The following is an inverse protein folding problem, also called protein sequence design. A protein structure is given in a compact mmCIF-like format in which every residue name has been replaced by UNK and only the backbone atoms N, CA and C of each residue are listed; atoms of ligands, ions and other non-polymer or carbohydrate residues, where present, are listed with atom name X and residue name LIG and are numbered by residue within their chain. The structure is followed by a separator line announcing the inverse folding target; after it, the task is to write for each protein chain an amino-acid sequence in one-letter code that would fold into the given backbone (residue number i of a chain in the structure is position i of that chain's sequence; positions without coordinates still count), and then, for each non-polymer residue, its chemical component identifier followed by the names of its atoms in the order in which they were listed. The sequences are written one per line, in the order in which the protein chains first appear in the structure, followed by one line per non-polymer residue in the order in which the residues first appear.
data_IF_959286004019
#
_entry.id   IF_959286004019
#
_cell.length_a   1.000
_cell.length_b   1.000
_cell.length_c   1.000
_cell.angle_alpha   90.00
_cell.angle_beta   90.00
_cell.angle_gamma   90.00
#
_symmetry.space_group_name_H-M   'P 1'
#
loop_
_entity.id
_entity.type
_entity.pdbx_description
1 polymer ?
#
# COMPACT_ATOMS: atom_id res chain seq x y z
N UNK A 1 17.90 19.75 -28.56
CA UNK A 1 17.84 19.45 -27.35
C UNK A 1 18.50 20.80 -26.70
N UNK A 2 17.75 21.49 -25.54
CA UNK A 2 17.91 22.74 -25.06
C UNK A 2 19.33 22.90 -24.36
N UNK A 3 20.05 23.71 -24.66
CA UNK A 3 21.90 23.49 -23.70
C UNK A 3 21.47 24.03 -22.59
N UNK A 4 19.82 24.56 -21.77
CA UNK A 4 20.30 25.35 -20.54
C UNK A 4 19.77 24.67 -19.35
N UNK A 5 19.35 22.92 -19.35
CA UNK A 5 18.93 22.42 -18.75
C UNK A 5 20.19 22.14 -17.48
N UNK A 6 21.22 22.07 -17.40
CA UNK A 6 22.11 21.92 -16.19
C UNK A 6 22.59 22.83 -15.55
N UNK A 7 22.29 23.90 -16.24
CA UNK A 7 22.71 25.33 -14.91
C UNK A 7 21.68 24.97 -13.61
N UNK A 8 22.56 25.22 -12.85
CA UNK A 8 22.08 25.15 -11.35
C UNK A 8 21.69 26.26 -10.94
N UNK A 9 20.70 26.95 -10.38
CA UNK A 9 20.51 28.02 -9.49
C UNK A 9 19.87 28.39 -8.13
N UNK A 10 20.87 28.66 -7.02
CA UNK A 10 21.26 28.88 -5.87
C UNK A 10 19.89 30.14 -5.45
N UNK A 11 19.72 30.84 -6.20
CA UNK A 11 18.49 31.77 -5.75
C UNK A 11 17.26 31.96 -6.48
N UNK A 12 16.65 30.27 -6.95
CA UNK A 12 15.62 30.08 -7.35
C UNK A 12 14.66 30.10 -6.10
N UNK A 13 13.76 30.63 -6.25
CA UNK A 13 12.40 30.34 -5.17
C UNK A 13 12.43 28.86 -5.17
N UNK A 14 12.12 27.80 -5.57
CA UNK A 14 12.29 26.53 -5.42
C UNK A 14 13.44 25.82 -4.10
N UNK A 15 14.79 26.69 -4.94
CA UNK A 15 15.51 26.02 -4.01
C UNK A 15 15.99 26.73 -2.65
N UNK A 16 14.84 28.31 -2.34
CA UNK A 16 15.06 28.49 -1.39
C UNK A 16 13.99 27.92 0.01
N UNK A 17 12.53 27.98 -0.87
CA UNK A 17 11.76 26.69 -0.14
C UNK A 17 12.72 25.74 0.17
N UNK A 18 12.95 24.72 -0.30
CA UNK A 18 13.25 23.60 -0.16
C UNK A 18 14.64 23.99 1.32
N UNK A 19 15.54 24.71 1.25
CA UNK A 19 16.40 24.64 2.07
C UNK A 19 15.88 25.37 3.44
N UNK A 20 14.47 25.80 3.36
CA UNK A 20 13.60 26.02 4.62
C UNK A 20 12.71 25.10 5.14
N UNK A 21 12.61 23.76 4.08
CA UNK A 21 11.94 22.75 5.01
C UNK A 21 13.02 21.79 5.22
N UNK A 22 14.35 21.72 5.05
CA UNK A 22 15.17 21.31 5.72
C UNK A 22 15.77 22.08 7.49
N UNK A 23 15.23 22.95 7.44
CA UNK A 23 15.10 23.73 8.93
C UNK A 23 13.96 23.17 9.75
N UNK A 24 12.94 23.80 8.77
CA UNK A 24 11.45 23.13 9.30
C UNK A 24 11.38 21.76 9.21
N UNK A 25 11.52 20.59 10.23
CA UNK A 25 11.61 19.49 10.05
C UNK A 25 10.36 19.35 10.54
N UNK A 26 9.34 17.92 10.51
CA UNK A 26 8.53 17.46 10.46
C UNK A 26 8.21 17.35 11.95
N UNK A 27 8.90 17.45 13.39
CA UNK A 27 8.75 17.54 14.74
C UNK A 27 8.21 18.98 15.06
N UNK A 28 8.80 20.37 14.42
CA UNK A 28 8.92 21.42 14.54
C UNK A 28 7.97 21.85 13.71
N UNK A 29 7.13 21.23 12.77
CA UNK A 29 5.75 21.94 12.50
C UNK A 29 4.77 21.11 13.17
N UNK A 30 5.00 20.28 13.56
CA UNK A 30 3.75 19.74 14.80
C UNK A 30 4.23 20.09 15.77
N UNK A 31 5.18 20.35 16.34
CA UNK A 31 5.20 21.59 17.56
C UNK A 31 4.31 23.07 17.47
N UNK A 32 4.91 23.35 16.54
CA UNK A 32 4.17 24.72 15.74
C UNK A 32 2.48 24.34 15.89
N UNK A 33 2.17 23.54 15.16
CA UNK A 33 1.15 23.36 14.84
C UNK A 33 0.19 22.93 16.76
N UNK A 34 0.79 21.87 17.82
CA UNK A 34 0.18 22.20 19.22
C UNK A 34 0.04 23.26 19.74
N UNK A 35 1.32 24.12 19.55
CA UNK A 35 1.28 25.14 20.11
C UNK A 35 0.18 26.30 19.79
N UNK A 36 -0.50 26.35 18.46
CA UNK A 36 -1.44 27.22 17.86
C UNK A 36 -2.51 26.62 18.48
N UNK A 37 -3.12 25.36 18.71
CA UNK A 37 -3.85 24.62 19.42
C UNK A 37 -4.21 25.23 20.61
N UNK A 38 -2.67 25.05 21.37
CA UNK A 38 -2.67 25.58 22.72
C UNK A 38 -3.00 26.75 23.09
N UNK A 39 -2.39 27.60 22.08
CA UNK A 39 -2.64 29.12 22.61
C UNK A 39 -4.65 29.48 22.26
N UNK A 40 -4.90 28.84 21.34
CA UNK A 40 -6.41 28.74 20.98
C UNK A 40 -7.38 28.47 22.33
N UNK A 41 -7.40 27.26 22.51
CA UNK A 41 -7.59 26.86 24.10
C UNK A 41 -7.37 27.61 24.91
N UNK A 42 -6.52 28.04 25.50
CA UNK A 42 -5.71 29.11 26.57
C UNK A 42 -6.56 29.67 25.94
N UNK A 43 -6.71 30.92 25.17
CA UNK A 43 -7.54 31.82 24.95
C UNK A 43 -9.08 32.02 25.13
N UNK A 44 -9.77 30.90 24.42
CA UNK A 44 -10.74 30.42 24.79
C UNK A 44 -10.96 30.26 26.14
N UNK A 45 -10.50 30.30 26.84
CA UNK A 45 -10.59 29.37 28.36
C UNK A 45 -10.85 30.86 29.18
N UNK A 46 -9.78 31.72 29.11
CA UNK A 46 -9.62 32.94 29.37
C UNK A 46 -10.77 33.77 29.18
N UNK A 47 -11.55 34.31 27.60
CA UNK A 47 -12.81 34.01 27.16
C UNK A 47 -13.32 34.44 27.82
N UNK A 48 -13.69 32.94 28.37
CA UNK A 48 -15.19 32.47 29.40
C UNK A 48 -14.73 32.75 30.52
N UNK A 49 -13.62 32.64 31.11
CA UNK A 49 -13.52 33.60 32.56
C UNK A 49 -13.65 34.66 32.29
N UNK A 50 -14.19 35.76 31.48
CA UNK A 50 -14.67 37.07 30.95
C UNK A 50 -13.05 37.86 31.23
N UNK A 51 -12.00 37.33 30.66
CA UNK A 51 -10.78 37.90 30.53
C UNK A 51 -10.72 38.67 29.20
N UNK A 52 -10.83 39.66 29.06
CA UNK A 52 -10.55 40.10 27.65
C UNK A 52 -9.42 40.15 26.76
N UNK A 53 -8.32 39.78 27.57
CA UNK A 53 -6.94 39.65 27.19
C UNK A 53 -6.49 38.15 26.63
N UNK A 54 -8.29 37.43 26.41
CA UNK A 54 -7.98 35.88 25.86
C UNK A 54 -8.51 35.77 24.19
N UNK A 55 -9.13 36.98 23.64
CA UNK A 55 -8.77 37.21 22.74
C UNK A 55 -7.20 37.98 21.35
N UNK A 56 -6.37 38.08 22.88
CA UNK A 56 -5.36 38.74 22.10
C UNK A 56 -4.13 37.47 21.99
N UNK A 57 -4.78 36.34 23.17
CA UNK A 57 -3.91 35.44 23.00
C UNK A 57 -4.39 34.11 22.06
N UNK A 58 -5.73 33.92 21.46
CA UNK A 58 -6.23 33.64 20.47
C UNK A 58 -5.67 33.98 19.53
N UNK A 59 -5.38 35.38 19.08
CA UNK A 59 -5.08 35.86 18.46
C UNK A 59 -3.40 36.01 17.80
N UNK A 60 -2.62 35.48 19.28
CA UNK A 60 -1.22 35.23 18.69
C UNK A 60 -1.09 33.73 18.15
N UNK A 61 -2.06 33.04 18.23
CA UNK A 61 -2.00 31.92 17.66
C UNK A 61 -2.02 31.31 16.30
N UNK A 62 -2.21 32.61 15.51
CA UNK A 62 -1.98 32.83 13.87
C UNK A 62 -0.99 32.25 13.36
N UNK A 63 0.00 33.29 13.75
CA UNK A 63 1.42 32.94 13.15
C UNK A 63 1.89 31.28 13.11
N UNK A 64 1.99 30.94 14.67
CA UNK A 64 2.55 29.51 14.57
C UNK A 64 1.41 28.49 13.67
N UNK A 65 0.28 28.80 13.46
CA UNK A 65 -0.72 28.00 12.70
C UNK A 65 -0.42 28.30 11.10
N UNK A 66 -0.34 29.22 10.96
CA UNK A 66 -0.03 30.22 9.47
C UNK A 66 1.47 29.19 9.18
N UNK A 67 2.69 29.28 10.09
CA UNK A 67 4.00 28.55 9.18
C UNK A 67 3.79 27.11 9.70
N UNK A 68 2.67 26.25 10.68
CA UNK A 68 2.58 24.97 10.29
C UNK A 68 1.76 24.60 9.03
N UNK A 69 0.84 25.27 8.60
CA UNK A 69 0.10 25.38 7.44
C UNK A 69 0.62 25.34 5.89
N UNK A 70 1.79 26.00 6.68
CA UNK A 70 2.49 26.71 5.28
C UNK A 70 3.13 25.58 4.64
N UNK A 71 3.55 24.59 5.88
CA UNK A 71 4.95 24.04 6.32
C UNK A 71 4.11 22.65 5.33
N UNK A 72 2.54 22.20 5.49
CA UNK A 72 1.77 21.58 5.01
C UNK A 72 2.10 21.17 4.08
N UNK A 73 1.28 22.42 3.20
CA UNK A 73 0.70 23.23 1.78
C UNK A 73 1.48 23.09 0.77
N UNK A 74 2.80 23.70 1.49
CA UNK A 74 3.84 24.28 -0.30
C UNK A 74 5.38 23.82 0.04
N UNK A 75 5.98 23.39 1.30
CA UNK A 75 7.01 23.28 1.87
C UNK A 75 7.22 21.52 1.93
N UNK A 76 6.03 20.74 1.46
CA UNK A 76 6.13 19.18 1.78
C UNK A 76 6.59 19.06 0.51
N UNK A 77 5.70 19.24 -0.50
CA UNK A 77 5.83 18.96 -1.40
C UNK A 77 5.43 20.01 -2.63
N UNK A 78 7.61 19.85 -3.34
CA UNK A 78 7.43 21.26 -4.25
C UNK A 78 7.61 20.38 -5.83
N UNK A 79 6.39 20.96 -6.23
CA UNK A 79 6.44 20.71 -7.52
C UNK A 79 7.13 20.82 -8.76
N UNK A 80 7.21 19.64 -9.48
CA UNK A 80 8.74 19.95 -10.90
C UNK A 80 7.38 21.08 -12.03
N UNK A 81 8.86 22.08 -11.85
CA UNK A 81 7.87 23.43 -12.47
C UNK A 81 8.71 23.23 -14.01
N UNK A 82 10.18 23.25 -14.38
CA UNK A 82 10.63 23.37 -15.59
C UNK A 82 11.77 22.16 -15.69
N UNK A 83 12.03 22.18 -17.09
CA UNK A 83 13.09 21.28 -17.38
C UNK A 83 14.62 21.56 -16.85
N UNK A 84 14.76 22.44 -16.31
CA UNK A 84 16.56 22.79 -15.42
C UNK A 84 16.46 21.54 -14.30
N UNK A 85 17.70 21.11 -14.05
CA UNK A 85 17.98 20.57 -12.97
C UNK A 85 17.58 21.00 -11.40
N UNK A 86 17.17 22.27 -11.10
CA UNK A 86 16.77 22.89 -10.16
C UNK A 86 15.22 22.61 -9.96
N UNK A 87 14.42 22.76 -11.00
CA UNK A 87 12.93 22.61 -11.21
C UNK A 87 13.07 20.89 -11.36
N UNK A 88 13.95 20.15 -11.22
CA UNK A 88 13.53 18.95 -11.44
C UNK A 88 13.75 17.82 -10.11
N UNK A 89 15.04 18.12 -9.64
CA UNK A 89 15.58 17.76 -8.26
C UNK A 89 14.84 17.45 -6.53
N UNK A 90 14.70 16.78 -6.30
CA UNK A 90 13.85 16.70 -5.03
C UNK A 90 14.62 17.55 -4.25
N UNK A 91 12.97 17.75 -3.20
CA UNK A 91 13.14 19.18 -2.12
C UNK A 91 14.77 18.50 -1.21
N UNK A 92 14.69 17.25 -1.07
CA UNK A 92 15.73 17.08 0.18
C UNK A 92 16.82 16.65 -0.12
N UNK A 93 16.98 17.12 -1.49
CA UNK A 93 19.26 17.25 -1.78
C UNK A 93 18.78 18.50 -2.26
N UNK A 94 17.61 19.47 -3.20
CA UNK A 94 18.04 20.57 -3.28
C UNK A 94 18.25 21.98 -2.25
N UNK A 95 17.14 21.13 -0.72
CA UNK A 95 17.50 22.10 0.33
C UNK A 95 18.83 21.82 0.83
N UNK A 96 20.14 21.01 0.73
CA UNK A 96 21.30 20.98 1.06
C UNK A 96 22.48 21.20 0.33
N UNK A 97 21.82 21.76 -0.75
CA UNK A 97 23.28 21.89 -1.90
C UNK A 97 23.73 23.65 -1.47
N UNK A 98 24.99 23.62 -1.36
CA UNK A 98 25.94 24.86 -1.20
C UNK A 98 25.38 25.91 -2.60
N UNK A 99 25.86 27.08 -3.03
CA UNK A 99 25.87 27.95 -3.96
C UNK A 99 26.31 27.42 -5.32
N UNK A 100 27.86 27.36 -5.23
CA UNK A 100 28.21 26.47 -6.02
C UNK A 100 28.96 24.69 -5.82
N UNK A 101 28.02 24.02 -5.75
CA UNK A 101 28.03 22.43 -5.46
C UNK A 101 29.16 22.04 -6.11
N UNK A 102 30.40 21.27 -5.40
CA UNK A 102 31.39 20.15 -6.46
C UNK A 102 30.53 19.24 -6.20
N UNK A 103 31.40 18.40 -7.62
CA UNK A 103 30.51 16.95 -6.97
C UNK A 103 30.79 16.08 -6.10
N UNK A 104 31.67 15.98 -5.26
CA UNK A 104 32.18 16.05 -3.64
C UNK A 104 30.94 16.16 -3.02
N UNK A 105 30.82 17.38 -2.79
CA UNK A 105 29.66 18.06 -2.18
C UNK A 105 28.21 17.63 -2.65
N UNK A 106 27.71 16.70 -4.34
CA UNK A 106 26.67 16.32 -4.36
C UNK A 106 26.71 14.96 -3.66
N UNK A 107 28.03 14.29 -3.58
CA UNK A 107 28.09 12.81 -3.43
C UNK A 107 27.38 13.07 -2.10
N UNK A 108 28.26 13.69 -1.08
CA UNK A 108 27.70 13.48 0.37
C UNK A 108 26.18 14.01 0.05
N UNK A 109 25.57 14.86 -0.43
CA UNK A 109 24.21 15.21 -0.30
C UNK A 109 23.17 14.10 -0.92
N UNK A 110 23.64 13.19 -1.89
CA UNK A 110 22.85 12.34 -2.41
C UNK A 110 22.63 11.05 -1.65
N UNK A 111 24.31 11.02 -1.23
CA UNK A 111 24.21 9.48 -0.46
C UNK A 111 23.26 9.68 0.70
N UNK A 112 23.19 10.59 1.46
CA UNK A 112 22.65 11.07 2.59
C UNK A 112 21.00 11.24 2.41
N UNK A 113 20.58 11.04 1.28
CA UNK A 113 19.27 11.23 1.02
C UNK A 113 18.38 9.74 1.29
N UNK A 114 17.60 9.33 0.67
CA UNK A 114 16.39 8.07 0.81
C UNK A 114 17.07 7.49 -0.35
N UNK A 115 17.34 7.83 -1.33
CA UNK A 115 17.78 6.82 -2.55
C UNK A 115 19.21 6.79 -2.44
N UNK A 116 19.85 7.45 -2.09
CA UNK A 116 21.69 7.27 -1.99
C UNK A 116 21.94 5.94 -1.20
N UNK A 117 20.92 6.16 0.21
CA UNK A 117 20.75 5.08 1.20
C UNK A 117 20.61 3.74 0.73
N UNK A 118 19.41 4.15 0.27
CA UNK A 118 19.16 2.58 -0.82
C UNK A 118 20.15 1.91 -1.63
N UNK A 119 20.93 2.79 -2.60
CA UNK A 119 22.41 2.44 -3.42
C UNK A 119 23.47 1.72 -2.49
N UNK A 120 23.67 2.74 -1.35
CA UNK A 120 24.64 1.94 -0.60
C UNK A 120 24.16 0.49 -0.06
N UNK A 121 22.77 0.51 0.90
CA UNK A 121 22.59 -0.97 1.23
C UNK A 121 22.53 -1.76 0.48
N UNK A 122 22.04 -1.64 -1.39
CA UNK A 122 21.64 -2.77 -2.17
C UNK A 122 23.29 -2.79 -3.43
N UNK A 123 23.51 -2.10 -3.48
CA UNK A 123 24.58 -1.86 -4.31
C UNK A 123 25.87 -1.51 -3.99
N UNK A 124 25.86 -1.60 -2.10
CA UNK A 124 26.96 -1.22 -1.87
C UNK A 124 28.13 0.63 -2.26
N UNK A 125 26.88 1.13 -2.95
CA UNK A 125 27.59 2.61 -3.46
C UNK A 125 27.50 3.47 -2.11
N UNK A 126 28.29 3.53 -1.26
CA UNK A 126 28.18 4.70 0.27
C UNK A 126 29.11 5.77 -0.28
N UNK A 127 28.45 6.65 0.61
CA UNK A 127 28.79 8.40 0.38
C UNK A 127 30.47 8.47 0.63
N UNK A 128 31.17 7.43 0.91
CA UNK A 128 32.53 7.70 1.06
C UNK A 128 33.35 7.28 -0.15
N UNK A 129 32.44 6.04 -0.98
CA UNK A 129 32.91 5.36 -2.07
C UNK A 129 32.55 6.45 -3.36
N UNK A 130 31.39 7.07 -3.36
CA UNK A 130 30.76 8.08 -4.03
C UNK A 130 32.54 9.53 -4.14
N UNK A 131 32.21 9.93 -3.15
CA UNK A 131 33.35 10.90 -2.73
C UNK A 131 34.87 10.49 -3.06
N UNK A 132 35.33 9.57 -3.33
CA UNK A 132 36.67 8.46 -3.26
C UNK A 132 36.66 8.50 -4.57
N UNK A 133 35.55 8.41 -5.84
CA UNK A 133 35.81 8.94 -7.13
C UNK A 133 35.40 10.01 -7.58
N UNK A 134 35.03 10.83 -7.30
CA UNK A 134 34.74 12.37 -7.08
C UNK A 134 35.40 13.56 -7.09
N UNK A 135 35.89 14.43 -7.89
CA UNK A 135 36.50 15.53 -8.03
C UNK A 135 35.99 16.69 -7.23
N UNK A 136 36.80 17.36 -6.84
CA UNK A 136 36.12 18.62 -6.39
C UNK A 136 35.90 19.86 -6.73
N UNK A 137 35.94 19.57 -8.36
CA UNK A 137 35.92 21.07 -9.38
C UNK A 137 34.68 20.81 -9.29
N UNK A 138 33.80 22.22 -9.48
CA UNK A 138 32.31 22.51 -9.17
C UNK A 138 32.73 22.78 -11.98
N UNK A 139 33.59 23.32 -11.76
CA UNK A 139 32.86 22.88 -13.38
C UNK A 139 32.86 21.71 -13.86
N UNK A 140 32.76 20.45 -13.53
CA UNK A 140 32.59 19.33 -14.05
C UNK A 140 31.39 19.20 -13.82
N UNK A 141 30.87 20.07 -12.33
CA UNK A 141 28.99 19.58 -12.29
C UNK A 141 28.02 19.66 -13.07
N UNK A 142 28.43 20.66 -14.26
CA UNK A 142 27.03 20.81 -15.65
C UNK A 142 27.32 19.76 -16.31
N UNK A 143 28.39 18.71 -16.43
CA UNK A 143 27.84 17.35 -17.50
C UNK A 143 27.38 16.46 -16.02
N UNK A 144 27.98 16.54 -15.05
CA UNK A 144 26.73 15.84 -14.18
C UNK A 144 25.34 16.38 -14.07
N UNK A 145 24.85 17.07 -14.08
CA UNK A 145 23.78 17.69 -14.12
C UNK A 145 22.91 17.14 -15.41
N UNK A 146 23.42 17.42 -16.42
CA UNK A 146 23.22 16.96 -17.49
C UNK A 146 22.60 15.32 -18.00
N UNK A 147 23.69 14.51 -17.35
CA UNK A 147 23.47 13.32 -16.86
C UNK A 147 22.46 12.53 -16.28
N UNK A 148 22.25 13.43 -14.84
CA UNK A 148 21.29 13.54 -14.08
C UNK A 148 19.53 13.57 -14.63
N UNK A 149 19.89 14.34 -15.33
CA UNK A 149 18.33 14.73 -16.69
C UNK A 149 17.96 13.55 -17.33
N UNK A 150 19.14 13.05 -17.95
CA UNK A 150 19.16 11.49 -19.10
C UNK A 150 18.72 10.49 -18.20
N UNK A 151 19.10 10.19 -17.40
CA UNK A 151 19.19 9.35 -16.82
C UNK A 151 17.43 9.18 -15.77
N UNK A 152 17.13 10.17 -15.33
CA UNK A 152 15.89 10.83 -15.18
C UNK A 152 14.58 10.54 -15.88
N UNK A 153 15.00 10.58 -16.91
CA UNK A 153 14.07 11.15 -18.42
C UNK A 153 14.21 8.90 -18.67
N UNK A 154 15.12 8.37 -18.70
CA UNK A 154 15.58 7.18 -19.52
C UNK A 154 14.32 6.64 -18.23
N UNK A 155 14.88 6.33 -16.88
CA UNK A 155 14.02 5.66 -15.83
C UNK A 155 13.16 5.57 -15.30
N UNK A 156 12.30 7.04 -15.86
CA UNK A 156 10.98 7.57 -15.62
C UNK A 156 10.51 8.25 -14.27
N UNK A 157 11.74 8.22 -13.70
CA UNK A 157 12.14 9.11 -12.36
C UNK A 157 11.22 10.37 -12.34
N UNK A 158 10.33 10.65 -11.59
CA UNK A 158 9.49 11.81 -10.50
C UNK A 158 10.18 12.82 -10.58
N UNK A 159 11.27 12.58 -9.94
CA UNK A 159 12.41 13.97 -9.02
C UNK A 159 14.12 13.31 -9.66
N UNK A 160 14.89 13.80 -10.11
CA UNK A 160 16.37 14.11 -9.63
C UNK A 160 16.55 13.28 -8.17
N UNK A 161 16.31 12.59 -7.78
CA UNK A 161 17.09 12.15 -6.09
C UNK A 161 18.31 11.28 -6.25
N UNK A 162 18.66 11.15 -5.02
CA UNK A 162 19.90 11.05 -4.68
C UNK A 162 20.13 9.42 -5.19
N UNK A 163 19.37 8.58 -5.45
CA UNK A 163 20.02 7.58 -6.02
C UNK A 163 20.35 8.02 -8.07
N UNK A 164 19.59 8.51 -8.67
CA UNK A 164 19.14 9.07 -9.90
C UNK A 164 21.15 10.03 -10.17
N UNK A 165 21.20 11.09 -9.00
CA UNK A 165 23.03 11.39 -8.88
C UNK A 165 23.61 10.49 -8.35
N UNK A 166 23.58 9.68 -7.85
CA UNK A 166 24.99 8.61 -7.26
C UNK A 166 24.87 7.86 -8.74
N UNK A 167 24.24 7.37 -9.54
CA UNK A 167 24.07 6.82 -10.91
C UNK A 167 24.64 7.62 -11.77
N UNK A 168 24.16 9.36 -11.88
CA UNK A 168 25.04 10.24 -12.42
C UNK A 168 26.41 10.42 -12.67
N UNK A 169 26.90 10.18 -11.33
CA UNK A 169 28.48 10.66 -11.14
C UNK A 169 29.08 9.69 -11.31
N UNK A 170 28.25 8.12 -11.55
CA UNK A 170 29.59 6.86 -11.66
C UNK A 170 29.54 6.87 -13.01
N UNK A 171 28.55 7.81 -14.07
CA UNK A 171 28.59 7.56 -15.56
C UNK A 171 29.96 8.96 -16.13
N UNK A 172 29.85 9.44 -15.13
CA UNK A 172 31.06 10.63 -15.29
C UNK A 172 32.18 10.82 -15.41
N UNK A 173 32.72 9.86 -14.11
CA UNK A 173 33.96 9.47 -13.70
C UNK A 173 34.19 8.00 -14.03
N UNK A 174 35.15 7.83 -15.77
CA UNK A 174 34.97 6.69 -15.65
C UNK A 174 36.13 5.54 -15.05
N UNK A 175 37.04 5.98 -13.84
CA UNK A 175 37.26 5.08 -12.84
C UNK A 175 36.73 4.70 -12.04
N UNK A 176 35.26 5.00 -12.21
CA UNK A 176 34.44 3.94 -11.93
C UNK A 176 34.17 2.36 -11.91
N UNK A 177 33.52 2.66 -13.85
CA UNK A 177 33.93 1.14 -14.24
C UNK A 177 34.61 0.08 -14.11
N UNK A 178 35.79 0.27 -13.71
CA UNK A 178 36.87 -0.90 -12.93
C UNK A 178 36.68 -1.36 -11.69
N UNK A 179 35.70 -0.02 -10.68
CA UNK A 179 35.33 -0.42 -9.32
C UNK A 179 34.12 -1.20 -9.04
N UNK A 180 32.64 -0.90 -10.30
CA UNK A 180 31.77 -1.46 -10.88
C UNK A 180 32.09 -2.98 -11.19
N UNK A 181 33.08 -3.45 -12.15
CA UNK A 181 33.42 -4.75 -12.19
C UNK A 181 33.64 -5.94 -11.22
N UNK A 182 34.76 -4.99 -9.84
CA UNK A 182 35.00 -5.24 -8.92
C UNK A 182 33.73 -5.75 -7.80
N UNK A 183 32.85 -5.23 -8.05
CA UNK A 183 31.51 -5.35 -7.54
C UNK A 183 30.73 -6.61 -8.03
N UNK A 184 31.26 -6.63 -9.27
CA UNK A 184 30.36 -7.64 -10.06
C UNK A 184 29.16 -6.92 -10.49
N UNK A 185 28.45 -5.29 -10.49
CA UNK A 185 28.04 -4.63 -11.29
C UNK A 185 28.28 -4.28 -12.66
N UNK A 186 27.01 -3.69 -12.90
CA UNK A 186 27.33 -3.17 -14.64
C UNK A 186 26.35 -1.63 -14.62
N UNK A 187 26.87 -0.76 -15.39
CA UNK A 187 25.92 0.32 -15.17
C UNK A 187 24.67 0.08 -15.58
N UNK A 188 24.11 -1.18 -16.25
CA UNK A 188 22.60 -1.31 -16.56
C UNK A 188 21.98 -1.81 -15.05
N UNK A 189 22.57 -2.29 -14.58
CA UNK A 189 22.48 -2.60 -12.73
C UNK A 189 21.87 -1.52 -12.23
N UNK A 190 22.72 -0.88 -12.36
CA UNK A 190 22.21 0.52 -11.41
C UNK A 190 21.01 1.53 -11.94
N UNK A 191 21.09 1.80 -13.48
CA UNK A 191 19.82 2.08 -13.90
C UNK A 191 18.59 1.04 -13.55
N UNK A 192 18.35 -0.48 -13.52
CA UNK A 192 17.51 -1.34 -12.78
C UNK A 192 17.62 -0.62 -11.05
N UNK A 193 18.38 -0.51 -11.13
CA UNK A 193 18.31 -0.22 -9.57
C UNK A 193 17.32 1.37 -9.07
N UNK A 194 17.76 2.22 -9.67
CA UNK A 194 16.89 3.75 -9.56
C UNK A 194 15.30 3.09 -10.15
N UNK A 195 15.14 1.94 -10.98
CA UNK A 195 13.54 2.29 -11.64
C UNK A 195 13.07 1.40 -10.13
N UNK A 196 13.68 0.46 -9.50
CA UNK A 196 13.48 -0.34 -8.77
C UNK A 196 13.12 0.36 -7.61
N UNK A 197 14.11 1.13 -7.12
CA UNK A 197 13.78 2.35 -6.31
C UNK A 197 12.72 3.15 -6.17
N UNK A 198 11.86 3.82 -7.88
CA UNK A 198 11.16 4.53 -7.89
C UNK A 198 9.86 3.43 -7.85
N UNK A 199 9.50 2.30 -8.38
CA UNK A 199 8.35 1.47 -8.00
C UNK A 199 8.77 1.13 -6.27
N UNK A 200 9.41 0.67 -5.65
CA UNK A 200 9.12 0.88 -4.21
C UNK A 200 8.55 2.24 -3.73
N UNK A 201 9.20 3.32 -4.08
CA UNK A 201 8.27 4.73 -3.75
C UNK A 201 6.61 5.00 -4.14
N UNK A 202 6.38 4.27 -5.34
CA UNK A 202 5.31 4.54 -5.63
C UNK A 202 4.76 3.51 -4.95
N UNK A 203 4.88 2.49 -4.96
CA UNK A 203 3.55 1.32 -3.65
C UNK A 203 3.60 2.06 -2.67
N UNK A 204 5.00 2.78 -2.14
CA UNK A 204 5.05 3.45 -0.51
C UNK A 204 3.68 4.42 -0.33
N UNK A 205 3.85 5.33 -1.37
CA UNK A 205 2.96 6.76 -1.55
C UNK A 205 1.50 6.11 -2.12
N UNK A 206 1.14 5.09 -2.60
CA UNK A 206 -0.06 4.27 -2.83
C UNK A 206 -0.77 3.92 -1.22
N UNK A 207 -0.03 2.84 -0.33
CA UNK A 207 -0.17 2.26 0.72
C UNK A 207 -0.07 4.02 2.00
N UNK A 208 0.18 4.78 1.46
CA UNK A 208 0.15 6.30 2.52
C UNK A 208 -1.32 6.91 2.47
N UNK A 209 -1.78 6.40 1.37
CA UNK A 209 -2.93 6.99 1.50
C UNK A 209 -3.86 6.84 2.37
N UNK A 210 -4.99 7.30 3.23
CA UNK A 210 -5.74 6.59 4.55
C UNK A 210 -6.44 6.23 3.81
N UNK A 211 -7.01 5.15 3.79
CA UNK A 211 -8.11 3.91 3.62
C UNK A 211 -9.16 4.71 4.60
N UNK A 212 -10.07 5.09 4.37
CA UNK A 212 -11.69 5.24 4.54
C UNK A 212 -12.59 3.75 4.92
N UNK A 213 -12.05 3.36 5.68
CA UNK A 213 -12.50 2.05 5.87
C UNK A 213 -13.55 2.06 6.79
N UNK A 214 -14.63 2.69 7.12
CA UNK A 214 -16.19 3.26 7.47
C UNK A 214 -15.88 3.28 9.23
N UNK A 215 -14.51 3.81 9.88
CA UNK A 215 -14.59 3.86 10.99
C UNK A 215 -15.39 3.27 11.95
N UNK A 216 -15.26 3.27 13.38
CA UNK A 216 -15.64 2.72 14.69
C UNK A 216 -17.09 2.27 14.53
N UNK A 217 -17.62 3.29 13.60
CA UNK A 217 -19.24 2.86 13.46
C UNK A 217 -19.77 1.82 12.68
N UNK A 218 -18.68 1.37 12.02
CA UNK A 218 -18.89 -0.13 11.08
C UNK A 218 -18.14 -1.19 12.05
N UNK A 219 -17.31 -1.06 12.94
CA UNK A 219 -17.23 -2.13 14.19
C UNK A 219 -17.65 -2.45 15.73
N UNK A 220 -18.81 -1.31 15.74
CA UNK A 220 -19.99 -1.38 16.01
C UNK A 220 -20.97 -2.01 16.09
N UNK A 221 -21.24 -1.95 14.53
CA UNK A 221 -22.63 -2.70 14.00
C UNK A 221 -22.56 -3.92 14.17
N UNK A 222 -21.60 -4.88 14.97
CA UNK A 222 -21.73 -6.27 14.83
C UNK A 222 -22.51 -6.50 16.16
N UNK A 223 -23.08 -7.44 15.87
CA UNK A 223 -23.50 -8.34 16.97
C UNK A 223 -22.75 -9.00 17.94
N UNK A 224 -22.93 -9.72 19.13
CA UNK A 224 -22.57 -10.85 19.42
C UNK A 224 -21.79 -12.21 18.70
N UNK A 225 -20.23 -12.13 18.18
CA UNK A 225 -19.70 -12.73 17.55
C UNK A 225 -18.92 -14.01 17.89
N UNK A 226 -18.87 -14.57 19.26
CA UNK A 226 -17.47 -15.32 19.69
C UNK A 226 -17.14 -16.53 18.73
N UNK A 227 -18.61 -17.34 18.53
CA UNK A 227 -17.49 -18.56 17.75
C UNK A 227 -16.89 -17.91 16.14
N UNK A 228 -17.47 -16.90 15.46
CA UNK A 228 -17.20 -16.95 14.33
C UNK A 228 -15.39 -15.97 14.76
N UNK A 229 -15.42 -14.83 15.74
CA UNK A 229 -13.80 -14.42 16.16
C UNK A 229 -13.15 -15.83 16.27
N UNK A 230 -13.42 -17.08 16.79
CA UNK A 230 -12.84 -18.13 17.67
C UNK A 230 -12.64 -18.71 16.57
N UNK A 231 -13.18 -18.80 15.53
CA UNK A 231 -12.54 -20.03 14.56
C UNK A 231 -12.48 -19.06 13.14
N UNK A 232 -12.58 -18.33 12.83
CA UNK A 232 -12.76 -17.18 12.00
C UNK A 232 -11.51 -16.22 12.11
N UNK A 233 -10.90 -15.94 11.04
CA UNK A 233 -9.84 -15.02 11.18
C UNK A 233 -10.88 -13.81 9.90
N UNK A 234 -10.56 -12.66 10.54
CA UNK A 234 -10.96 -11.54 9.90
C UNK A 234 -9.86 -10.66 8.98
N UNK A 235 -10.12 -11.24 7.61
CA UNK A 235 -9.53 -10.52 6.60
C UNK A 235 -9.18 -9.16 6.42
N UNK A 236 -11.01 -8.89 6.29
CA UNK A 236 -10.93 -7.01 6.50
C UNK A 236 -10.50 -6.04 7.30
N UNK A 237 -9.69 -6.36 8.67
CA UNK A 237 -9.05 -6.02 9.39
C UNK A 237 -7.49 -5.95 9.34
N UNK A 238 -7.12 -6.82 8.79
CA UNK A 238 -5.77 -7.26 8.21
C UNK A 238 -5.44 -6.29 6.64
N UNK A 239 -6.14 -5.78 6.22
CA UNK A 239 -6.32 -5.32 4.91
C UNK A 239 -5.37 -3.96 4.94
N UNK A 240 -5.58 -2.77 6.05
CA UNK A 240 -5.01 -2.03 6.42
C UNK A 240 -3.06 -2.01 6.18
N UNK A 241 -2.54 -3.53 6.56
CA UNK A 241 -1.30 -3.48 7.41
C UNK A 241 -0.80 -4.27 6.41
N UNK A 242 -0.69 -5.20 5.11
CA UNK A 242 -0.13 -6.38 4.03
C UNK A 242 -0.17 -4.64 2.70
N UNK A 243 1.24 -4.77 2.46
CA UNK A 243 1.28 -5.17 1.02
C UNK A 243 0.58 -5.43 0.15
N UNK A 244 -0.94 -4.98 -0.39
CA UNK A 244 -1.25 -5.48 -1.41
C UNK A 244 -0.72 -6.28 -2.85
N UNK A 245 0.26 -7.50 -3.14
CA UNK A 245 0.57 -7.79 -4.05
C UNK A 245 -0.49 -7.83 -4.89
N UNK A 246 -0.24 -6.53 -5.78
CA UNK A 246 -1.08 -6.57 -7.18
C UNK A 246 -1.51 -7.57 -7.20
N UNK A 247 -2.64 -8.18 -7.84
CA UNK A 247 -3.32 -9.61 -8.09
C UNK A 247 -3.10 -8.86 -9.53
N UNK A 248 -2.38 -8.35 -10.43
CA UNK A 248 -3.13 -7.81 -11.68
C UNK A 248 -3.20 -9.36 -12.94
N UNK A 249 -2.65 -10.57 -12.19
CA UNK A 249 -3.02 -11.89 -12.33
C UNK A 249 -4.44 -12.25 -12.68
N UNK A 250 -4.81 -11.36 -11.16
CA UNK A 250 -5.74 -11.86 -10.70
C UNK A 250 -7.62 -10.72 -10.55
N UNK A 251 -7.01 -9.95 -11.28
CA UNK A 251 -8.01 -8.47 -11.91
C UNK A 251 -9.46 -9.27 -12.74
N UNK A 252 -9.08 -10.30 -13.09
CA UNK A 252 -10.38 -10.86 -13.94
C UNK A 252 -11.28 -11.53 -12.90
N UNK A 253 -11.10 -12.08 -12.51
CA UNK A 253 -11.21 -13.07 -11.34
C UNK A 253 -11.86 -12.45 -9.83
N UNK A 254 -11.26 -11.19 -9.33
CA UNK A 254 -11.60 -10.20 -8.70
C UNK A 254 -13.01 -9.67 -9.18
N UNK A 255 -13.02 -8.99 -10.09
CA UNK A 255 -14.48 -8.51 -11.22
C UNK A 255 -15.58 -9.01 -10.92
N UNK A 256 -15.25 -10.24 -11.41
CA UNK A 256 -16.31 -11.79 -11.39
C UNK A 256 -17.13 -11.47 -10.18
N UNK A 257 -15.87 -11.92 -9.02
CA UNK A 257 -16.24 -11.87 -7.81
C UNK A 257 -16.89 -10.51 -7.02
N UNK A 258 -16.37 -9.47 -7.53
CA UNK A 258 -16.90 -8.11 -7.25
C UNK A 258 -18.81 -7.75 -8.02
N UNK A 259 -18.78 -8.33 -9.06
CA UNK A 259 -20.01 -8.72 -10.06
C UNK A 259 -20.97 -9.44 -9.83
N UNK A 260 -20.69 -10.74 -9.07
CA UNK A 260 -21.44 -11.97 -8.08
C UNK A 260 -21.96 -11.35 -6.69
N UNK A 261 -21.22 -10.75 -5.94
CA UNK A 261 -21.93 -10.09 -4.76
C UNK A 261 -22.68 -8.84 -4.99
N UNK A 262 -22.24 -8.20 -5.85
CA UNK A 262 -23.11 -7.03 -6.31
C UNK A 262 -24.20 -7.07 -7.19
N UNK A 263 -24.65 -8.32 -7.36
CA UNK A 263 -25.50 -8.72 -8.63
C UNK A 263 -26.79 -8.68 -7.60
N UNK A 264 -28.41 -8.55 -8.13
CA UNK A 264 -29.34 -9.11 -7.73
C UNK A 264 -29.72 -10.39 -7.22
N UNK A 265 -28.81 -11.12 -7.66
CA UNK A 265 -29.31 -12.87 -8.36
C UNK A 265 -28.64 -13.69 -6.62
N UNK A 266 -28.29 -14.42 -7.07
CA UNK A 266 -27.42 -15.73 -5.81
C UNK A 266 -26.08 -15.10 -5.40
N UNK A 267 -25.72 -14.99 -4.55
CA UNK A 267 -24.60 -14.11 -3.90
C UNK A 267 -23.71 -14.86 -3.37
N UNK A 268 -23.49 -16.24 -3.78
CA UNK A 268 -22.53 -16.88 -3.68
C UNK A 268 -21.47 -17.49 -4.80
N UNK A 269 -20.56 -17.52 -4.31
CA UNK A 269 -19.17 -17.66 -5.71
C UNK A 269 -18.66 -18.69 -4.82
N UNK A 270 -17.57 -20.05 -5.77
CA UNK A 270 -17.25 -20.97 -5.90
C UNK A 270 -16.12 -20.75 -6.28
N UNK A 271 -14.53 -20.24 -5.46
CA UNK A 271 -13.17 -20.49 -5.90
C UNK A 271 -12.65 -21.12 -6.55
N UNK A 272 -12.67 -21.78 -8.12
CA UNK A 272 -11.78 -22.83 -8.46
C UNK A 272 -10.93 -22.94 -8.77
N UNK A 273 -9.44 -23.69 -8.46
CA UNK A 273 -8.26 -23.74 -9.03
C UNK A 273 -7.19 -24.67 -8.35
N UNK A 274 -6.30 -24.49 -8.30
CA UNK A 274 -5.02 -25.77 -8.36
C UNK A 274 -4.53 -24.71 -6.77
N UNK A 275 -4.33 -25.80 -5.60
CA UNK A 275 -2.92 -25.52 -4.67
C UNK A 275 -2.40 -24.45 -5.14
N UNK A 276 -1.87 -23.46 -4.38
CA UNK A 276 -1.04 -22.14 -4.76
C UNK A 276 -1.45 -21.59 -5.99
N UNK A 277 -2.73 -21.45 -6.31
CA UNK A 277 -3.15 -20.44 -7.27
C UNK A 277 -3.40 -19.31 -7.24
N UNK A 278 -2.99 -18.34 -5.16
CA UNK A 278 -3.76 -17.42 -4.89
C UNK A 278 -5.07 -17.09 -4.74
N UNK A 279 -6.32 -18.02 -4.33
CA UNK A 279 -7.63 -18.42 -4.30
C UNK A 279 -7.58 -17.38 -2.55
N UNK A 280 -6.77 -17.59 -1.34
CA UNK A 280 -6.44 -16.86 -0.34
C UNK A 280 -6.27 -15.27 -0.91
N UNK A 281 -5.49 -15.29 -1.32
CA UNK A 281 -4.83 -14.02 -1.73
C UNK A 281 -5.74 -13.21 -2.57
N UNK A 282 -7.05 -13.24 -3.61
CA UNK A 282 -7.82 -13.25 -4.27
C UNK A 282 -8.91 -12.69 -2.88
N UNK A 283 -9.27 -13.43 -2.57
CA UNK A 283 -9.97 -13.03 -1.35
C UNK A 283 -9.88 -12.04 -0.07
N UNK A 284 -8.39 -11.91 0.11
CA UNK A 284 -7.88 -10.73 0.78
C UNK A 284 -8.32 -9.77 0.00
N UNK A 285 -7.57 -9.44 -1.15
CA UNK A 285 -8.04 -8.51 -2.45
C UNK A 285 -9.27 -8.21 -2.10
N UNK A 286 -10.67 -8.79 -1.98
CA UNK A 286 -11.49 -8.45 -1.97
C UNK A 286 -12.22 -7.85 -0.94
N UNK A 287 -11.67 -8.54 -0.11
CA UNK A 287 -11.88 -8.03 1.40
C UNK A 287 -11.66 -6.22 1.81
N UNK A 288 -10.02 -6.26 0.91
CA UNK A 288 -9.68 -4.99 1.38
C UNK A 288 -10.89 -3.96 0.34
N UNK A 289 -10.42 -4.35 -1.51
CA UNK A 289 -11.85 -3.21 -2.00
C UNK A 289 -12.96 -2.83 -1.32
N UNK A 290 -13.40 -3.87 -0.73
CA UNK A 290 -15.07 -3.25 0.07
C UNK A 290 -14.73 -2.65 0.95
N UNK A 291 -13.83 -2.70 1.80
CA UNK A 291 -13.44 -1.48 2.89
C UNK A 291 -13.23 -0.22 2.11
N UNK A 292 -12.51 0.17 0.82
CA UNK A 292 -12.09 1.09 0.40
C UNK A 292 -12.90 2.37 -0.18
N UNK A 293 -13.43 3.18 0.55
CA UNK A 293 -14.55 3.79 0.32
C UNK A 293 -14.72 4.61 -0.93
N UNK A 294 -13.40 4.90 -1.56
CA UNK A 294 -13.12 5.32 -3.03
C UNK A 294 -13.01 4.05 -4.26
N UNK A 295 -13.31 3.16 -3.49
CA UNK A 295 -13.21 2.10 -4.74
C UNK A 295 -15.02 2.14 -5.26
N UNK A 296 -14.93 2.35 -6.94
CA UNK A 296 -16.60 2.25 -7.48
C UNK A 296 -17.50 1.01 -7.51
N UNK A 297 -17.44 0.18 -6.17
CA UNK A 297 -18.15 -0.54 -5.89
C UNK A 297 -19.76 -0.92 -5.61
N UNK A 298 -20.80 -1.12 -5.54
CA UNK A 298 -22.26 -1.44 -5.53
C UNK A 298 -22.24 -1.37 -3.56
N UNK A 299 -23.32 0.02 -3.71
CA UNK A 299 -23.81 0.54 -1.57
C UNK A 299 -23.84 -0.68 -0.92
N UNK A 300 -24.53 -2.14 -1.61
CA UNK A 300 -24.35 -2.93 -0.94
C UNK A 300 -23.27 -3.85 -0.24
N UNK A 301 -22.35 -3.59 -0.80
CA UNK A 301 -20.92 -4.31 -0.62
C UNK A 301 -20.12 -3.46 -0.11
N UNK A 302 -20.08 -1.79 0.17
CA UNK A 302 -19.39 -0.98 1.20
C UNK A 302 -19.40 -1.04 2.53
N UNK A 303 -17.77 -1.46 2.77
CA UNK A 303 -17.84 -1.71 3.83
C UNK A 303 -18.47 -2.74 4.63
N UNK A 304 -18.70 -3.90 4.27
CA UNK A 304 -18.84 -5.76 5.00
C UNK A 304 -17.21 -5.82 4.98
N UNK A 305 -17.50 -6.86 5.95
CA UNK A 305 -16.33 -7.57 6.24
C UNK A 305 -16.49 -8.91 5.33
N UNK A 306 -15.06 -9.27 5.34
CA UNK A 306 -15.40 -10.98 4.81
C UNK A 306 -14.44 -11.64 6.28
N UNK A 307 -14.94 -12.75 6.58
CA UNK A 307 -14.36 -13.50 7.67
C UNK A 307 -14.10 -14.48 6.82
N UNK A 308 -13.17 -15.18 7.19
CA UNK A 308 -12.48 -16.75 6.63
C UNK A 308 -12.54 -17.41 7.82
N UNK A 309 -13.07 -18.65 7.37
CA UNK A 309 -13.37 -20.02 8.20
C UNK A 309 -12.50 -21.18 7.38
N UNK A 310 -11.38 -21.48 8.67
CA UNK A 310 -10.58 -23.15 8.11
C UNK A 310 -10.95 -23.76 8.19
N UNK A 311 -11.89 -24.92 7.12
CA UNK A 311 -12.57 -25.97 7.65
C UNK A 311 -11.62 -27.12 8.27
N UNK A 312 -10.19 -27.01 7.89
CA UNK A 312 -9.79 -28.21 8.81
C UNK A 312 -9.86 -27.96 9.95
N UNK A 313 -9.78 -26.55 11.09
CA UNK A 313 -9.78 -26.14 12.07
C UNK A 313 -11.35 -26.11 12.73
N UNK A 314 -12.27 -26.74 11.98
CA UNK A 314 -13.19 -26.61 12.50
C UNK A 314 -13.80 -28.04 12.07
N UNK A 315 -13.33 -29.01 11.71
CA UNK A 315 -12.82 -30.21 11.54
C UNK A 315 -12.48 -30.96 13.16
N UNK A 316 -11.73 -30.34 13.28
CA UNK A 316 -10.67 -30.50 14.29
C UNK A 316 -11.08 -30.40 15.98
N UNK A 317 -12.01 -29.23 16.07
CA UNK A 317 -13.11 -28.80 16.69
C UNK A 317 -14.28 -29.47 17.17
N UNK A 318 -14.73 -30.52 16.52
CA UNK A 318 -15.78 -31.05 16.12
C UNK A 318 -15.59 -32.55 15.46
N UNK A 319 -15.64 -33.23 16.16
CA UNK A 319 -14.46 -34.78 15.47
C UNK A 319 -16.20 -35.54 14.92
N UNK A 320 -16.92 -35.20 16.31
CA UNK A 320 -18.43 -35.63 15.66
C UNK A 320 -19.33 -35.38 14.16
N UNK A 321 -19.76 -35.63 13.71
CA UNK A 321 -20.67 -35.35 12.41
C UNK A 321 -21.53 -34.40 12.97
N UNK A 322 -22.39 -34.69 14.47
CA UNK A 322 -23.44 -33.45 14.74
C UNK A 322 -22.92 -32.74 15.17
N UNK A 323 -21.75 -32.71 15.80
CA UNK A 323 -21.44 -31.24 16.81
C UNK A 323 -20.95 -30.82 15.76
N UNK A 324 -20.49 -31.09 14.60
CA UNK A 324 -19.85 -30.15 13.76
C UNK A 324 -20.81 -29.71 12.71
N UNK A 325 -21.97 -30.49 12.18
CA UNK A 325 -23.03 -29.80 12.31
C UNK A 325 -23.95 -28.34 12.79
N UNK A 326 -23.50 -29.11 13.94
CA UNK A 326 -24.03 -27.85 15.34
C UNK A 326 -23.26 -26.84 15.52
N UNK A 327 -21.87 -27.28 15.29
CA UNK A 327 -20.74 -25.63 14.89
C UNK A 327 -21.08 -25.31 14.13
N UNK A 328 -20.90 -25.52 13.03
CA UNK A 328 -21.32 -24.81 11.70
C UNK A 328 -22.40 -24.23 11.45
N UNK A 329 -23.67 -24.49 11.86
CA UNK A 329 -25.01 -23.84 12.11
C UNK A 329 -24.90 -22.65 12.99
N UNK A 330 -24.10 -22.91 14.05
CA UNK A 330 -23.70 -21.95 14.93
C UNK A 330 -22.95 -20.80 14.36
N UNK A 331 -21.79 -20.57 14.17
CA UNK A 331 -20.99 -19.65 13.56
C UNK A 331 -21.74 -18.65 12.39
N UNK A 332 -22.34 -20.26 11.38
CA UNK A 332 -22.95 -19.42 10.43
C UNK A 332 -24.21 -18.50 10.50
N UNK A 333 -24.56 -18.58 11.68
CA UNK A 333 -25.71 -17.95 12.61
C UNK A 333 -25.52 -16.81 13.08
N UNK A 334 -24.36 -16.73 13.70
CA UNK A 334 -23.36 -15.25 13.77
C UNK A 334 -23.40 -14.67 12.91
N UNK A 335 -23.14 -15.32 12.09
CA UNK A 335 -22.82 -14.17 10.71
C UNK A 335 -24.03 -13.36 9.89
N UNK A 336 -24.33 -14.07 9.71
CA UNK A 336 -26.54 -13.79 9.13
C UNK A 336 -26.58 -12.88 10.19
N UNK A 337 -26.47 -13.07 11.66
CA UNK A 337 -26.89 -12.11 12.51
C UNK A 337 -26.38 -10.69 12.63
N UNK A 338 -25.33 -11.01 12.10
CA UNK A 338 -24.40 -9.50 12.00
C UNK A 338 -24.47 -8.61 10.54
N UNK A 339 -25.16 -9.35 9.93
CA UNK A 339 -26.02 -8.96 8.57
C UNK A 339 -25.18 -8.21 8.01
N UNK A 340 -23.22 -7.90 7.86
CA UNK A 340 -22.36 -7.29 7.28
C UNK A 340 -21.37 -8.31 7.28
N UNK A 341 -21.26 -8.88 7.20
CA UNK A 341 -20.40 -10.21 7.28
C UNK A 341 -20.52 -11.09 5.70
N UNK A 342 -19.37 -10.97 5.07
CA UNK A 342 -19.16 -12.13 4.01
C UNK A 342 -18.70 -13.42 4.84
N UNK A 343 -18.99 -14.71 4.80
CA UNK A 343 -18.41 -16.35 4.80
C UNK A 343 -16.91 -16.64 3.52
N UNK A 344 -15.89 -16.55 3.99
CA UNK A 344 -14.86 -17.77 3.05
C UNK A 344 -14.71 -18.99 4.46
N UNK A 345 -15.58 -20.15 3.44
CA UNK A 345 -14.86 -21.55 3.60
C UNK A 345 -13.47 -21.59 2.80
N UNK A 346 -12.34 -21.45 3.20
CA UNK A 346 -11.11 -22.07 2.47
C UNK A 346 -10.89 -23.56 2.83
N UNK A 347 -10.88 -24.27 1.99
CA UNK A 347 -10.32 -25.31 1.90
C UNK A 347 -12.04 -26.30 2.03
N UNK A 348 -12.86 -25.76 1.23
CA UNK A 348 -14.30 -26.00 1.54
C UNK A 348 -14.62 -27.59 1.00
N UNK A 349 -14.10 -28.11 -0.24
CA UNK A 349 -13.86 -29.54 -0.28
C UNK A 349 -14.10 -30.09 0.83
N UNK A 350 -12.98 -30.19 2.24
CA UNK A 350 -13.00 -30.82 3.09
C UNK A 350 -14.48 -31.24 4.00
N UNK A 351 -15.74 -30.28 3.45
CA UNK A 351 -16.91 -30.80 4.03
C UNK A 351 -17.96 -31.36 3.14
N UNK A 352 -17.58 -31.94 2.13
CA UNK A 352 -17.99 -32.64 1.27
C UNK A 352 -17.49 -34.01 0.47
N UNK A 353 -16.62 -34.62 1.51
CA UNK A 353 -15.99 -36.05 1.17
C UNK A 353 -16.77 -36.83 2.00
N UNK A 354 -17.01 -38.21 1.77
CA UNK A 354 -17.83 -39.13 1.75
C UNK A 354 -16.60 -41.04 1.78
N UNK A 355 -16.90 -41.13 3.09
CA UNK A 355 -15.73 -42.33 3.65
C UNK A 355 -15.69 -42.45 5.18
N UNK A 356 -15.51 -43.66 5.64
CA UNK A 356 -15.32 -44.05 6.78
C UNK A 356 -14.40 -42.59 7.39
N UNK A 357 -14.99 -41.53 8.47
CA UNK A 357 -14.32 -40.40 9.22
C UNK A 357 -14.17 -39.30 8.61
N UNK A 358 -15.57 -39.30 7.07
CA UNK A 358 -15.49 -37.82 6.38
C UNK A 358 -16.62 -37.43 7.10
N UNK A 359 -16.96 -36.14 6.68
CA UNK A 359 -18.20 -35.30 7.12
C UNK A 359 -18.53 -34.67 5.86
N UNK A 360 -19.99 -34.98 5.11
CA UNK A 360 -20.78 -34.43 4.34
C UNK A 360 -21.76 -33.24 5.26
N UNK A 361 -21.28 -31.76 4.94
CA UNK A 361 -22.55 -30.79 5.07
C UNK A 361 -23.27 -30.18 3.86
N UNK A 362 -23.82 -31.31 2.97
CA UNK A 362 -24.08 -30.51 1.87
C UNK A 362 -25.66 -29.91 2.18
N UNK A 363 -26.18 -30.88 3.13
CA UNK A 363 -27.57 -30.68 4.13
C UNK A 363 -27.88 -29.53 4.77
N UNK A 364 -26.54 -29.01 5.14
CA UNK A 364 -26.31 -27.81 6.37
C UNK A 364 -26.36 -26.88 5.33
N UNK A 365 -25.62 -26.82 4.57
CA UNK A 365 -24.74 -25.15 3.32
C UNK A 365 -25.91 -25.21 2.52
N UNK A 366 -26.86 -26.37 1.77
CA UNK A 366 -27.20 -26.15 0.59
C UNK A 366 -28.62 -24.94 0.46
N UNK A 367 -29.19 -25.47 1.94
CA UNK A 367 -30.89 -24.87 2.54
C UNK A 367 -30.32 -23.11 2.57
N UNK A 368 -28.74 -23.12 3.08
CA UNK A 368 -28.13 -21.62 3.38
C UNK A 368 -27.95 -20.35 2.12
N UNK A 369 -26.78 -21.33 1.17
CA UNK A 369 -26.92 -21.09 -0.32
C UNK A 369 -28.23 -20.27 -0.94
N UNK A 370 -28.95 -21.58 -1.13
CA UNK A 370 -30.27 -21.43 -1.58
C UNK A 370 -30.96 -19.88 -1.14
N UNK A 371 -31.47 -20.04 0.23
CA UNK A 371 -31.91 -18.78 1.00
C UNK A 371 -31.41 -17.28 0.61
N UNK A 372 -30.29 -17.34 0.42
CA UNK A 372 -29.40 -16.20 -0.36
C UNK A 372 -29.16 -15.17 0.70
N UNK A 373 -29.46 -15.41 2.16
CA UNK A 373 -29.65 -13.95 2.80
C UNK A 373 -27.92 -13.89 3.53
N UNK A 374 -27.32 -15.11 3.34
CA UNK A 374 -25.66 -14.80 3.86
C UNK A 374 -25.02 -15.10 2.46
N UNK A 375 -24.11 -14.32 2.52
CA UNK A 375 -23.28 -14.41 1.14
C UNK A 375 -21.64 -14.73 1.46
N UNK A 376 -21.57 -16.44 0.79
CA UNK A 376 -20.57 -17.28 0.98
C UNK A 376 -19.74 -17.68 -0.33
N UNK A 377 -18.19 -17.54 0.01
CA UNK A 377 -17.30 -17.88 -0.72
C UNK A 377 -16.67 -19.18 -0.26
N UNK A 378 -16.48 -20.07 -1.35
CA UNK A 378 -15.81 -21.41 -0.80
C UNK A 378 -14.88 -21.45 -1.84
N UNK A 379 -13.55 -21.71 -1.02
CA UNK A 379 -12.67 -22.19 -2.23
C UNK A 379 -12.49 -23.93 -2.06
N UNK A 380 -12.04 -24.36 -3.44
CA UNK A 380 -11.82 -25.76 -3.97
C UNK A 380 -10.98 -25.78 -4.96
N UNK A 381 -10.70 -26.92 -5.08
CA UNK A 381 -10.16 -27.40 -6.23
C UNK A 381 -11.37 -28.05 -7.11
N UNK A 382 -10.15 -27.95 -8.96
CA UNK A 382 -11.05 -28.07 -9.78
C UNK A 382 -11.70 -29.30 -10.27
N UNK A 383 -10.91 -30.70 -9.74
CA UNK A 383 -11.59 -31.83 -9.79
C UNK A 383 -12.32 -32.24 -8.15
N UNK A 384 -12.11 -31.29 -7.49
CA UNK A 384 -12.89 -31.67 -6.74
C UNK A 384 -14.69 -31.25 -6.48
N UNK A 385 -14.65 -29.58 -7.17
CA UNK A 385 -15.40 -29.14 -7.68
C UNK A 385 -16.63 -29.83 -8.88
N UNK A 386 -16.15 -30.52 -9.70
CA UNK A 386 -16.45 -31.17 -10.67
C UNK A 386 -17.12 -32.85 -9.77
N UNK A 387 -15.98 -33.24 -8.77
CA UNK A 387 -16.68 -34.54 -8.34
C UNK A 387 -18.16 -33.94 -7.43
N UNK A 388 -17.76 -33.35 -6.94
CA UNK A 388 -19.34 -32.61 -5.66
C UNK A 388 -20.36 -32.70 -6.53
N UNK A 389 -20.07 -31.76 -8.21
CA UNK A 389 -21.06 -31.30 -8.77
C UNK A 389 -21.75 -32.66 -9.52
N UNK A 390 -21.03 -33.61 -10.12
CA UNK A 390 -21.94 -34.82 -10.24
C UNK A 390 -22.84 -35.60 -9.59
N UNK A 391 -22.40 -35.23 -8.21
CA UNK A 391 -23.13 -35.89 -7.17
C UNK A 391 -24.01 -34.89 -6.31
N UNK A 392 -23.88 -33.41 -6.60
CA UNK A 392 -24.86 -33.01 -6.14
C UNK A 392 -24.91 -31.49 -6.92
N UNK A 393 -25.32 -31.51 -7.86
CA UNK A 393 -26.10 -30.80 -8.79
C UNK A 393 -26.80 -29.58 -8.32
N UNK A 394 -27.67 -29.50 -7.05
CA UNK A 394 -28.56 -28.27 -6.15
C UNK A 394 -27.47 -27.56 -5.82
N UNK A 395 -26.14 -28.10 -5.21
CA UNK A 395 -24.88 -26.96 -4.45
C UNK A 395 -24.25 -26.01 -5.79
N UNK A 396 -23.67 -26.84 -6.79
CA UNK A 396 -23.44 -26.25 -7.76
C UNK A 396 -24.07 -25.07 -8.25
N UNK A 397 -25.39 -25.88 -8.85
CA UNK A 397 -26.46 -24.81 -9.28
C UNK A 397 -26.80 -23.43 -8.10
N UNK A 398 -26.54 -23.75 -7.06
CA UNK A 398 -26.56 -22.71 -6.24
C UNK A 398 -25.63 -21.60 -5.96
N UNK A 399 -23.94 -21.83 -7.17
CA UNK A 399 -22.75 -21.33 -6.70
C UNK A 399 -22.70 -20.87 -7.80
N UNK A 400 -21.77 -19.74 -7.96
CA UNK A 400 -21.20 -18.71 -9.44
C UNK A 400 -19.89 -19.22 -9.23
N UNK A 401 -19.69 -20.38 -10.26
CA UNK A 401 -17.91 -20.19 -10.35
C UNK A 401 -17.65 -19.50 -11.05
N UNK A 402 -15.84 -19.26 -10.21
CA UNK A 402 -14.83 -18.12 -10.65
C UNK A 402 -13.50 -18.89 -10.41
N UNK A 403 -13.01 -18.82 -11.99
CA UNK A 403 -11.77 -20.02 -12.47
C UNK A 403 -11.07 -18.71 -12.00
N UNK A 404 -10.03 -19.47 -11.28
CA UNK A 404 -8.55 -18.47 -10.48
C UNK A 404 -7.56 -19.60 -11.19
N UNK A 405 -6.75 -18.62 -11.75
CA UNK A 405 -5.48 -19.39 -13.11
C UNK A 405 -4.36 -19.19 -12.20
N UNK A 406 -3.05 -20.37 -11.86
CA UNK A 406 -2.43 -20.21 -11.16
C UNK A 406 -1.23 -19.27 -11.98
N UNK A 407 -0.44 -18.05 -10.96
CA UNK A 407 0.02 -16.88 -11.71
C UNK A 407 1.02 -17.39 -12.57
N UNK A 408 1.35 -16.93 -13.21
CA UNK A 408 1.96 -16.83 -14.59
C UNK A 408 4.04 -16.21 -13.91
N UNK A 409 4.93 -16.73 -14.66
CA UNK A 409 6.11 -16.18 -14.23
C UNK A 409 6.28 -14.38 -14.57
N UNK A 410 5.55 -14.25 -15.11
CA UNK A 410 5.67 -12.46 -15.57
C UNK A 410 5.00 -11.54 -14.58
N UNK A 411 3.49 -12.21 -13.92
CA UNK A 411 3.08 -11.73 -13.44
C UNK A 411 3.67 -11.82 -11.42
N UNK A 412 4.22 -12.06 -11.25
CA UNK A 412 4.81 -12.62 -9.80
C UNK A 412 6.50 -11.45 -10.03
#
# INVERSE_FOLDING_TARGET
MNPGGGVYDYGNIRASKARLSTIITKPIGMTLFVIAILLIVSGVALVLAKMTFGWALAGFAAPFYMLAAWRKGDLQDLPTTTQTIHGQMSGDILGKLGRTPSPNEVAKVASSSRGGRFFAVRFGITGNFLNDITSEDPAQMEVVWQKALEIQARTGSMHVNGSVLAVALFEVYSEADKLLAHMKLEMDDLYAGVEWYNGLRKMIDKVKEPLRTGGIARDLSFGYIPLLKRFGQNLSASSGMHIEIEAESHKQALNQLLETFGSGGRQNAALVGGEGAGKTTLVRAFSAMLLNAKAKIPANLKFRQVYMLDSAALIAAAPGRGELEGLIMSVLGEAYSAKNIIICLDNAQLFFEEGVGSVDLTNVLLPILEAGNLRVILTMDEQRFLQIGQRNAGLINALNRISVPPATREET
#
